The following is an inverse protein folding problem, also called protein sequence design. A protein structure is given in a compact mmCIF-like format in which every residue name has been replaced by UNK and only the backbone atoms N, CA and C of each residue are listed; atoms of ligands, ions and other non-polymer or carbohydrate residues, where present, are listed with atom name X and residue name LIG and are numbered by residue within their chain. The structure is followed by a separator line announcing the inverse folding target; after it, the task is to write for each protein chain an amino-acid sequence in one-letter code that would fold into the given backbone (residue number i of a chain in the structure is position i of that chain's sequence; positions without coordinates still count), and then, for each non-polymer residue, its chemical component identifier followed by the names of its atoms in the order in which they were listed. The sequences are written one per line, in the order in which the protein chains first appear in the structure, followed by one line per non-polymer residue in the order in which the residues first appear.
data_IF_473959403543
#
_entry.id   IF_473959403543
#
_cell.length_a   1.000
_cell.length_b   1.000
_cell.length_c   1.000
_cell.angle_alpha   90.00
_cell.angle_beta   90.00
_cell.angle_gamma   90.00
#
_symmetry.space_group_name_H-M   'P 1'
#
loop_
_entity.id
_entity.type
_entity.pdbx_description
1 polymer ?
#
# COMPACT_ATOMS: atom_id res chain seq x y z
N UNK A 1 15.50 9.30 -0.63
CA UNK A 1 14.58 9.81 -1.24
C UNK A 1 13.93 11.32 -1.09
N UNK A 2 13.80 12.32 -2.15
CA UNK A 2 13.79 13.22 -1.50
C UNK A 2 12.54 14.09 -0.63
N UNK A 3 11.50 13.33 -0.59
CA UNK A 3 10.57 13.45 0.66
C UNK A 3 11.63 12.90 2.28
N UNK A 4 12.34 12.54 2.27
CA UNK A 4 13.19 12.12 3.68
C UNK A 4 14.02 13.87 3.87
N UNK A 5 14.14 14.75 2.83
CA UNK A 5 14.91 15.83 2.99
C UNK A 5 14.28 16.46 3.70
N UNK A 6 12.81 17.03 3.40
CA UNK A 6 11.45 17.85 3.50
C UNK A 6 10.68 17.37 4.72
N UNK A 7 10.51 16.10 5.35
CA UNK A 7 10.27 15.89 6.26
C UNK A 7 10.52 16.33 8.00
N UNK A 8 11.53 16.98 8.38
CA UNK A 8 12.14 17.78 9.14
C UNK A 8 11.35 18.25 9.80
N UNK A 9 10.70 19.73 8.62
CA UNK A 9 10.23 20.71 8.67
C UNK A 9 8.85 20.88 8.63
N UNK A 10 7.78 20.01 8.11
CA UNK A 10 7.06 20.17 7.42
C UNK A 10 6.16 18.69 7.74
N UNK A 11 4.79 19.06 8.11
CA UNK A 11 3.74 18.05 8.90
C UNK A 11 3.17 17.12 7.36
N UNK A 12 4.07 15.72 7.55
CA UNK A 12 3.27 15.12 6.28
C UNK A 12 2.05 14.79 5.66
N UNK A 13 0.95 15.18 6.16
CA UNK A 13 -0.53 15.00 6.28
C UNK A 13 0.26 16.54 4.72
N UNK A 14 0.76 17.35 4.49
CA UNK A 14 0.44 18.49 3.94
C UNK A 14 1.15 17.92 2.37
N UNK A 15 2.67 17.23 2.59
CA UNK A 15 2.93 16.41 1.67
C UNK A 15 2.08 15.69 1.06
N UNK A 16 1.31 14.54 1.51
CA UNK A 16 0.50 13.76 1.18
C UNK A 16 -0.36 14.23 -0.23
N UNK A 17 -0.55 15.56 0.92
CA UNK A 17 -2.05 16.62 -0.08
C UNK A 17 -1.31 16.75 -1.32
N UNK A 18 -0.37 17.38 -1.21
CA UNK A 18 0.12 17.92 -2.51
C UNK A 18 0.40 17.06 -3.46
N UNK A 19 0.63 15.60 -3.07
CA UNK A 19 1.12 14.66 -3.75
C UNK A 19 0.16 14.08 -4.39
N UNK A 20 -1.39 14.13 -3.72
CA UNK A 20 -2.44 13.49 -4.06
C UNK A 20 -3.40 14.86 -5.15
N UNK A 21 -3.06 15.73 -4.70
CA UNK A 21 -3.74 16.62 -5.29
C UNK A 21 -3.07 16.86 -6.75
N UNK A 22 -1.66 16.72 -7.00
CA UNK A 22 -0.54 16.93 -8.32
C UNK A 22 -1.02 15.45 -9.10
N UNK A 23 -1.12 14.55 -8.13
CA UNK A 23 -1.59 13.39 -9.09
C UNK A 23 -2.97 13.33 -9.87
N UNK A 24 -4.07 14.13 -8.94
CA UNK A 24 -5.65 14.62 -9.53
C UNK A 24 -5.15 15.01 -10.60
N UNK A 25 -4.68 16.34 -10.56
CA UNK A 25 -4.64 17.64 -11.18
C UNK A 25 -3.93 17.00 -12.68
N UNK A 26 -2.84 16.09 -12.71
CA UNK A 26 -2.17 15.43 -13.52
C UNK A 26 -3.10 14.75 -14.54
N UNK A 27 -3.42 13.82 -13.74
CA UNK A 27 -4.43 12.65 -14.29
C UNK A 27 -5.73 13.42 -14.87
N UNK A 28 -6.05 14.58 -14.47
CA UNK A 28 -7.10 15.09 -15.28
C UNK A 28 -6.97 15.99 -16.45
N UNK A 29 -5.81 16.81 -16.46
CA UNK A 29 -4.92 17.06 -17.88
C UNK A 29 -5.06 15.87 -18.34
N UNK A 30 -4.43 15.04 -18.67
CA UNK A 30 -4.45 13.37 -19.44
C UNK A 30 -5.83 13.32 -20.24
N UNK A 31 -6.67 12.79 -19.71
CA UNK A 31 -7.94 12.54 -19.93
C UNK A 31 -8.67 13.71 -20.48
N UNK A 32 -8.78 14.97 -20.04
CA UNK A 32 -8.83 15.89 -20.69
C UNK A 32 -8.48 16.42 -22.54
N UNK A 33 -7.03 16.29 -22.38
CA UNK A 33 -6.11 15.86 -23.54
C UNK A 33 -6.32 14.58 -24.54
N UNK A 34 -6.75 13.64 -23.86
CA UNK A 34 -7.20 12.43 -24.40
C UNK A 34 -8.45 12.91 -24.79
N UNK A 35 -9.13 13.15 -24.49
CA UNK A 35 -10.91 13.64 -25.16
C UNK A 35 -10.61 14.60 -26.42
N UNK A 36 -9.66 15.69 -26.12
CA UNK A 36 -9.59 16.57 -27.56
C UNK A 36 -8.89 16.06 -28.54
N UNK A 37 -8.30 14.73 -28.39
CA UNK A 37 -7.47 13.96 -29.29
C UNK A 37 -8.51 13.07 -30.27
N UNK A 38 -9.79 12.51 -29.63
CA UNK A 38 -10.55 11.72 -30.56
C UNK A 38 -10.74 10.65 -29.87
N UNK A 39 -9.94 10.76 -28.80
CA UNK A 39 -9.79 9.05 -28.21
C UNK A 39 -10.84 8.33 -27.78
N UNK A 40 -11.64 7.42 -27.62
CA UNK A 40 -12.93 7.37 -26.62
C UNK A 40 -12.21 6.59 -25.40
N UNK A 41 -12.75 7.08 -24.36
CA UNK A 41 -12.22 7.24 -23.14
C UNK A 41 -13.69 6.49 -22.24
N UNK A 42 -14.81 5.84 -22.89
CA UNK A 42 -15.98 5.55 -22.50
C UNK A 42 -15.72 4.27 -21.39
N UNK A 43 -14.55 3.30 -21.69
CA UNK A 43 -14.31 2.15 -21.12
C UNK A 43 -13.86 2.17 -20.01
N UNK A 44 -13.23 3.50 -19.95
CA UNK A 44 -12.33 3.82 -18.07
C UNK A 44 -13.32 4.37 -17.44
N UNK A 45 -14.49 5.19 -17.97
CA UNK A 45 -15.37 5.45 -16.64
C UNK A 45 -16.15 4.37 -16.19
N UNK A 46 -16.64 4.81 -14.97
CA UNK A 46 -17.98 3.26 -14.66
C UNK A 46 -18.89 3.52 -14.52
N UNK A 47 -19.82 2.36 -15.85
CA UNK A 47 -20.97 2.93 -16.59
C UNK A 47 -22.07 2.98 -15.50
N UNK A 48 -22.16 2.66 -14.16
CA UNK A 48 -23.44 2.21 -13.48
C UNK A 48 -22.63 3.73 -12.06
N UNK A 49 -23.94 4.55 -11.89
CA UNK A 49 -23.63 5.01 -10.77
C UNK A 49 -23.44 4.74 -9.57
N UNK A 50 -23.89 3.08 -9.22
CA UNK A 50 -23.74 2.98 -8.24
C UNK A 50 -22.00 2.38 -7.73
N UNK A 51 -21.27 2.33 -9.32
CA UNK A 51 -20.09 2.09 -8.78
C UNK A 51 -19.33 3.45 -8.62
N UNK A 52 -19.76 4.70 -9.03
CA UNK A 52 -18.90 5.52 -8.32
C UNK A 52 -19.19 6.09 -6.53
N UNK A 53 -20.53 5.27 -6.19
CA UNK A 53 -20.78 5.28 -5.12
C UNK A 53 -19.80 4.00 -3.81
N UNK A 54 -19.37 3.31 -4.69
CA UNK A 54 -18.53 2.02 -3.99
C UNK A 54 -16.99 2.79 -4.20
N UNK A 55 -16.88 3.89 -4.98
CA UNK A 55 -15.23 4.13 -5.52
C UNK A 55 -15.15 5.22 -4.34
N UNK A 56 -16.30 6.08 -4.38
CA UNK A 56 -16.19 6.93 -3.24
C UNK A 56 -15.92 6.71 -1.36
N UNK A 57 -16.90 5.58 -1.09
CA UNK A 57 -16.47 4.52 -0.31
C UNK A 57 -15.16 4.77 -0.25
N UNK A 58 -14.38 3.89 -0.92
CA UNK A 58 -13.16 3.06 -1.57
C UNK A 58 -11.75 4.03 -1.01
N UNK A 59 -11.89 5.47 -1.77
CA UNK A 59 -11.11 6.54 -1.66
C UNK A 59 -11.30 7.41 -0.28
N UNK A 60 -12.52 6.92 0.12
CA UNK A 60 -12.44 8.13 1.54
C UNK A 60 -12.18 6.96 2.82
N UNK A 61 -12.63 5.60 2.46
CA UNK A 61 -12.79 5.24 3.79
C UNK A 61 -11.36 3.89 3.98
N UNK A 62 -10.88 3.51 2.96
CA UNK A 62 -10.50 2.35 2.66
C UNK A 62 -8.72 3.64 2.26
N UNK A 63 -8.56 4.30 1.87
CA UNK A 63 -7.39 5.04 1.00
C UNK A 63 -7.06 6.58 2.22
N UNK A 64 -8.12 7.13 2.63
CA UNK A 64 -7.80 8.80 2.83
C UNK A 64 -7.67 8.19 4.51
N UNK A 65 -9.06 7.60 5.15
CA UNK A 65 -9.18 7.41 6.53
C UNK A 65 -7.89 6.21 6.91
N UNK A 66 -7.37 5.48 5.94
CA UNK A 66 -6.80 4.39 6.63
C UNK A 66 -5.74 4.92 6.48
N UNK A 67 -5.10 6.06 5.48
CA UNK A 67 -3.49 6.71 5.58
C UNK A 67 -3.33 7.01 6.49
N UNK A 68 -4.46 8.12 6.73
CA UNK A 68 -4.44 9.15 8.03
C UNK A 68 -4.00 8.14 9.65
N UNK A 69 -4.68 6.95 9.67
CA UNK A 69 -4.45 5.99 10.95
C UNK A 69 -3.20 5.42 11.05
N UNK A 70 -2.67 5.10 9.43
CA UNK A 70 -1.23 4.53 9.35
C UNK A 70 -0.39 5.94 9.38
N UNK A 71 -0.24 6.62 9.06
CA UNK A 71 0.47 7.75 9.44
C UNK A 71 0.50 8.44 10.85
N UNK A 72 -0.69 8.07 11.67
CA UNK A 72 -0.71 8.21 13.47
C UNK A 72 -0.30 6.94 13.89
N UNK A 73 -0.69 5.73 13.62
CA UNK A 73 0.15 4.53 14.01
C UNK A 73 1.82 4.99 13.43
N UNK A 74 2.14 4.94 13.06
CA UNK A 74 3.55 5.82 12.65
C UNK A 74 4.58 6.40 14.14
N UNK A 75 3.87 6.99 14.19
CA UNK A 75 4.22 7.90 15.30
C UNK A 75 4.86 7.23 16.71
N UNK A 76 3.81 6.10 16.59
CA UNK A 76 3.69 5.24 18.00
C UNK A 76 4.42 3.82 17.92
N UNK A 77 4.92 3.42 16.36
CA UNK A 77 5.44 2.73 16.46
C UNK A 77 7.16 3.10 15.78
N UNK A 78 8.10 1.97 16.37
CA UNK A 78 9.23 2.13 16.13
C UNK A 78 9.66 1.56 14.50
N UNK A 79 10.88 2.45 13.90
CA UNK A 79 11.56 1.94 12.38
C UNK A 79 10.99 1.13 12.30
N UNK A 80 11.56 -0.51 13.48
CA UNK A 80 11.18 -1.62 13.31
C UNK A 80 10.25 -2.39 13.14
N UNK A 81 9.24 -2.50 13.96
CA UNK A 81 8.20 -2.83 13.91
C UNK A 81 7.03 -2.05 12.77
N UNK A 82 7.50 -0.85 12.14
CA UNK A 82 6.40 -0.58 10.92
C UNK A 82 6.86 -1.01 9.98
N UNK A 83 8.11 -1.33 9.67
CA UNK A 83 8.93 -1.97 8.62
C UNK A 83 8.44 -3.69 8.71
N UNK A 84 8.31 -4.02 10.17
CA UNK A 84 7.85 -5.59 10.04
C UNK A 84 6.42 -5.79 9.97
N UNK A 85 5.70 -4.79 10.40
CA UNK A 85 4.11 -4.43 9.86
C UNK A 85 4.10 -4.86 8.53
N UNK A 86 4.63 -3.79 7.43
CA UNK A 86 4.67 -3.55 6.24
C UNK A 86 4.77 -4.85 5.09
N UNK A 87 6.23 -5.45 6.01
CA UNK A 87 6.07 -6.73 5.69
C UNK A 87 5.43 -7.97 5.55
N UNK A 88 4.66 -7.71 6.45
CA UNK A 88 3.68 -8.84 6.89
C UNK A 88 2.35 -8.37 6.29
N UNK A 89 2.01 -7.06 5.10
CA UNK A 89 0.82 -7.70 4.61
C UNK A 89 0.51 -8.21 3.85
N UNK A 90 1.32 -9.08 3.25
CA UNK A 90 1.12 -9.81 1.70
C UNK A 90 0.41 -11.25 2.82
N UNK A 91 0.97 -11.60 4.08
CA UNK A 91 0.50 -12.73 5.23
C UNK A 91 -0.91 -12.50 5.65
N UNK A 92 -0.82 -10.98 5.87
CA UNK A 92 -2.27 -11.01 6.14
C UNK A 92 -3.19 -10.65 4.83
N UNK A 93 -3.05 -10.19 3.56
CA UNK A 93 -3.74 -10.78 3.05
C UNK A 93 -4.39 -11.73 2.31
N UNK A 94 -3.16 -12.72 2.81
CA UNK A 94 -3.78 -14.13 2.17
C UNK A 94 -4.51 -14.88 3.60
N UNK A 95 -4.25 -14.54 4.98
CA UNK A 95 -4.99 -14.81 5.84
C UNK A 95 -6.61 -14.55 5.90
N UNK A 96 -6.74 -13.26 5.49
CA UNK A 96 -8.37 -12.58 5.16
C UNK A 96 -8.52 -12.94 4.25
N UNK A 97 -7.98 -13.29 2.69
CA UNK A 97 -8.60 -14.46 1.47
C UNK A 97 -9.09 -15.51 2.22
N UNK A 98 -8.54 -16.27 2.50
CA UNK A 98 -9.31 -17.26 3.62
C UNK A 98 -9.96 -17.96 4.13
N UNK A 99 -10.73 -16.31 5.35
CA UNK A 99 -11.40 -16.34 5.67
C UNK A 99 -12.63 -16.07 4.94
N UNK A 100 -12.33 -15.28 4.17
CA UNK A 100 -14.06 -14.26 3.66
C UNK A 100 -14.04 -14.76 2.50
N UNK A 101 -13.26 -14.78 1.58
CA UNK A 101 -13.65 -15.66 0.25
C UNK A 101 -14.02 -17.39 0.85
N UNK A 102 -13.48 -17.80 1.29
CA UNK A 102 -13.76 -19.45 1.86
C UNK A 102 -13.36 -20.42 0.54
N UNK A 103 -12.50 -19.57 -0.20
CA UNK A 103 -11.76 -20.56 -1.36
C UNK A 103 -10.72 -21.61 -1.03
N UNK A 104 -11.06 -22.67 0.53
CA UNK A 104 -9.95 -23.03 0.95
C UNK A 104 -9.93 -24.47 0.09
N UNK A 105 -10.85 -24.86 -1.13
CA UNK A 105 -10.94 -26.12 -1.80
C UNK A 105 -10.33 -26.25 -3.20
N UNK A 106 -10.05 -24.59 -3.70
CA UNK A 106 -9.39 -24.45 -4.62
C UNK A 106 -7.73 -24.36 -4.56
N UNK A 107 -7.12 -24.39 -3.40
CA UNK A 107 -5.78 -24.30 -2.70
C UNK A 107 -4.65 -25.75 -3.65
N UNK A 108 -4.60 -25.58 -4.37
CA UNK A 108 -3.54 -26.70 -5.21
C UNK A 108 -2.78 -26.80 -4.32
N UNK A 109 -1.81 -27.73 -4.28
CA UNK A 109 -0.16 -28.03 -3.43
C UNK A 109 0.21 -26.96 -3.92
N UNK A 110 0.63 -26.16 -4.77
CA UNK A 110 0.93 -24.94 -5.21
C UNK A 110 1.23 -23.72 -4.63
N UNK A 111 0.15 -23.41 -4.17
CA UNK A 111 -0.36 -22.45 -3.14
C UNK A 111 0.69 -22.06 -1.87
N UNK A 112 0.57 -23.57 -0.82
CA UNK A 112 1.59 -23.80 -0.36
C UNK A 112 3.14 -23.91 -0.49
N UNK A 113 3.26 -24.02 -1.41
CA UNK A 113 4.54 -23.72 -1.68
C UNK A 113 4.72 -22.28 -1.47
N UNK A 114 3.80 -21.41 -2.51
CA UNK A 114 3.81 -19.84 -2.78
C UNK A 114 4.01 -19.49 -1.27
N UNK A 115 2.55 -19.55 -0.29
CA UNK A 115 3.09 -18.80 0.88
C UNK A 115 4.39 -19.09 1.98
N UNK A 116 4.97 -20.54 1.87
CA UNK A 116 6.18 -21.05 2.48
C UNK A 116 7.35 -19.75 1.84
N UNK A 117 7.41 -19.64 0.29
CA UNK A 117 8.40 -18.93 0.32
C UNK A 117 8.14 -17.23 0.27
N UNK A 118 6.84 -16.73 0.49
CA UNK A 118 6.57 -15.93 1.02
C UNK A 118 6.73 -15.40 2.44
N UNK A 119 6.88 -16.34 2.96
CA UNK A 119 6.87 -16.32 4.46
C UNK A 119 8.82 -16.00 4.79
N UNK A 120 9.21 -17.31 4.37
CA UNK A 120 10.92 -17.20 4.35
C UNK A 120 11.33 -15.85 3.76
N UNK A 121 10.50 -15.06 2.70
CA UNK A 121 11.26 -13.80 2.35
C UNK A 121 11.08 -12.61 3.21
N UNK A 122 9.69 -12.51 3.66
CA UNK A 122 9.00 -11.36 4.66
C UNK A 122 10.10 -12.20 6.24
N UNK A 123 10.15 -13.15 6.53
CA UNK A 123 10.86 -13.08 7.95
C UNK A 123 12.40 -13.38 7.61
N UNK A 124 13.08 -13.39 6.37
CA UNK A 124 14.66 -13.58 6.57
C UNK A 124 14.85 -11.93 6.68
N UNK A 125 14.65 -10.85 5.93
CA UNK A 125 15.32 -9.44 6.29
C UNK A 125 15.04 -9.34 7.89
N UNK A 126 14.19 -9.35 8.85
CA UNK A 126 14.39 -9.32 9.99
C UNK A 126 15.14 -9.86 10.94
N UNK A 127 15.14 -11.33 10.06
CA UNK A 127 15.96 -12.30 11.03
C UNK A 127 17.57 -12.15 10.83
N UNK A 128 17.70 -12.23 9.75
CA UNK A 128 19.10 -11.61 9.38
C UNK A 128 19.92 -9.98 9.56
N UNK A 129 18.80 -9.17 9.71
CA UNK A 129 19.21 -8.19 10.83
C UNK A 129 19.25 -8.19 11.76
N UNK A 130 18.56 -9.18 12.83
CA UNK A 130 18.71 -9.41 14.53
C UNK A 130 19.73 -10.16 14.35
N UNK A 131 20.36 -10.67 13.47
CA UNK A 131 21.70 -12.09 13.57
C UNK A 131 22.82 -11.00 13.83
N UNK A 132 23.13 -10.27 12.24
CA UNK A 132 23.67 -9.25 12.11
C UNK A 132 24.20 -8.27 13.08
N UNK A 133 23.36 -7.68 13.86
CA UNK A 133 23.13 -6.65 15.04
C UNK A 133 23.41 -7.80 16.30
N UNK A 134 23.37 -9.17 16.41
CA UNK A 134 23.61 -9.92 17.76
C UNK A 134 25.18 -10.01 17.25
N UNK A 135 25.45 -10.03 16.23
CA UNK A 135 27.26 -10.43 15.69
C UNK A 135 28.06 -8.76 15.95
N UNK A 136 27.44 -7.87 15.99
CA UNK A 136 28.19 -6.47 16.13
C UNK A 136 28.41 -6.04 14.78
N UNK A 137 28.35 -6.33 13.51
CA UNK A 137 28.39 -5.77 12.09
C UNK A 137 28.31 -5.09 11.82
N UNK A 138 27.49 -4.17 12.22
CA UNK A 138 26.45 -3.23 12.00
C UNK A 138 26.55 -1.76 12.52
N UNK A 139 27.22 -1.49 13.32
CA UNK A 139 28.08 -0.06 13.61
C UNK A 139 28.21 0.56 12.09
N UNK A 140 26.85 1.27 11.71
CA UNK A 140 27.22 2.52 10.71
C UNK A 140 25.72 3.22 10.96
#
# INVERSE_FOLDING_TARGET
TLNKKYIRHTDPLRITFLELSSAWGFLSIVIVGMLLLGRDFGHFLPPRPLDWLFLGILALLCTSLAYVLAMRALRHLSAFASNLTINLEPVYGIALAWVLLKENEELGPNFYWGVVIILVAVFSYPLLRRYLRRRGLLEA
#
